data_IF_826711583824
#
_entry.id   IF_826711583824
#
_cell.length_a   1.000
_cell.length_b   1.000
_cell.length_c   1.000
_cell.angle_alpha   90.00
_cell.angle_beta   90.00
_cell.angle_gamma   90.00
#
_symmetry.space_group_name_H-M   'P 1'
#
loop_
_entity.id
_entity.type
_entity.pdbx_description
1 polymer ?
#
# COMPACT_ATOMS: atom_id res chain seq x y z
N UNK A 1 -19.85 23.43 27.58
CA UNK A 1 -18.86 22.90 27.27
C UNK A 1 -18.61 20.98 26.52
N UNK A 2 -19.74 20.36 26.58
CA UNK A 2 -19.92 18.86 26.05
C UNK A 2 -19.73 18.88 24.57
N UNK A 3 -20.03 20.38 23.56
CA UNK A 3 -20.19 20.06 22.35
C UNK A 3 -18.69 20.29 21.93
N UNK A 4 -17.79 21.28 22.59
CA UNK A 4 -16.44 21.71 21.78
C UNK A 4 -15.81 20.55 22.08
N UNK A 5 -15.69 19.45 22.93
CA UNK A 5 -14.99 18.61 23.95
C UNK A 5 -15.31 17.45 23.05
N UNK A 6 -16.62 17.40 22.18
CA UNK A 6 -16.86 16.00 21.24
C UNK A 6 -16.21 16.19 19.71
N UNK A 7 -16.69 17.89 19.31
CA UNK A 7 -15.93 18.09 17.94
C UNK A 7 -14.14 18.19 18.21
N UNK A 8 -13.60 18.38 19.24
CA UNK A 8 -12.20 18.00 19.79
C UNK A 8 -12.07 16.35 19.37
N UNK A 9 -12.81 16.05 20.23
CA UNK A 9 -12.44 14.40 20.22
C UNK A 9 -12.44 13.69 19.13
N UNK A 10 -14.04 13.91 17.88
CA UNK A 10 -13.67 13.56 17.03
C UNK A 10 -12.72 14.12 15.90
N UNK A 11 -12.44 15.12 16.08
CA UNK A 11 -11.18 15.44 14.86
C UNK A 11 -9.72 15.14 15.43
N UNK A 12 -9.67 14.77 16.94
CA UNK A 12 -8.57 13.94 17.26
C UNK A 12 -8.39 12.50 16.59
N UNK A 13 -9.26 11.85 17.04
CA UNK A 13 -9.72 10.31 16.31
C UNK A 13 -10.08 10.11 14.59
N UNK A 14 -10.19 11.44 14.42
CA UNK A 14 -10.14 11.30 12.81
C UNK A 14 -9.39 11.48 12.26
N UNK A 15 -7.93 12.73 12.95
CA UNK A 15 -6.80 12.67 12.19
C UNK A 15 -5.66 11.86 12.79
N UNK A 16 -5.88 11.05 13.59
CA UNK A 16 -5.06 9.90 14.17
C UNK A 16 -5.26 8.88 12.90
N UNK A 17 -6.67 8.51 12.75
CA UNK A 17 -7.26 7.43 11.93
C UNK A 17 -6.45 7.56 10.51
N UNK A 18 -6.78 8.93 10.25
CA UNK A 18 -6.20 9.33 8.72
C UNK A 18 -4.66 9.16 8.72
N UNK A 19 -3.94 9.10 9.56
CA UNK A 19 -2.73 9.04 9.55
C UNK A 19 -1.70 7.70 9.86
N UNK A 20 -2.87 6.94 10.53
CA UNK A 20 -2.95 5.33 10.47
C UNK A 20 -2.92 4.36 9.48
N UNK A 21 -4.55 4.90 9.22
CA UNK A 21 -4.76 4.50 8.37
C UNK A 21 -4.44 4.63 7.09
N UNK A 22 -4.33 6.03 6.60
CA UNK A 22 -3.64 5.93 5.43
C UNK A 22 -2.01 5.08 5.33
N UNK A 23 -1.43 5.58 5.79
CA UNK A 23 -0.16 4.27 6.14
C UNK A 23 -0.24 3.18 5.50
N UNK A 24 -1.25 2.56 6.55
CA UNK A 24 -1.76 0.87 6.64
C UNK A 24 -2.48 0.73 5.57
N UNK A 25 -2.91 1.66 4.27
CA UNK A 25 -4.17 1.48 3.46
C UNK A 25 -2.96 1.30 2.19
N UNK A 26 -1.91 1.95 2.20
CA UNK A 26 -0.89 2.33 1.54
C UNK A 26 0.10 1.33 1.53
N UNK A 27 0.56 0.58 2.44
CA UNK A 27 1.23 -0.83 3.39
C UNK A 27 0.39 -2.07 2.35
N UNK A 28 -1.15 -1.78 3.26
CA UNK A 28 -2.13 -3.20 2.58
C UNK A 28 -2.25 -3.34 0.71
N UNK A 29 -2.15 -2.10 0.36
CA UNK A 29 -2.23 -1.83 -1.35
C UNK A 29 -0.87 -2.54 -1.61
N UNK A 30 0.21 -1.91 -1.45
CA UNK A 30 1.51 -2.44 -1.68
C UNK A 30 1.83 -4.01 -1.20
N UNK A 31 1.19 -4.53 0.05
CA UNK A 31 1.05 -5.60 -0.11
C UNK A 31 0.14 -6.52 -0.56
N UNK A 32 -1.02 -6.10 -1.41
CA UNK A 32 -1.75 -6.72 -2.10
C UNK A 32 -1.01 -6.87 -3.88
N UNK A 33 -0.45 -5.50 -4.12
CA UNK A 33 0.43 -5.63 -5.39
C UNK A 33 1.67 -6.60 -5.48
N UNK A 34 2.59 -6.51 -3.57
CA UNK A 34 3.46 -7.46 -3.55
C UNK A 34 3.27 -9.02 -3.79
N UNK A 35 1.81 -9.29 -3.42
CA UNK A 35 1.39 -10.50 -3.50
C UNK A 35 1.53 -11.08 -4.69
N UNK A 36 1.06 -10.16 -5.98
CA UNK A 36 0.99 -11.08 -7.05
C UNK A 36 2.10 -11.60 -7.32
N UNK A 37 2.28 -12.48 -7.48
CA UNK A 37 3.63 -13.22 -7.57
C UNK A 37 3.70 -13.93 -9.04
N UNK A 38 2.62 -13.78 -10.04
CA UNK A 38 2.71 -13.62 -11.62
C UNK A 38 4.01 -12.61 -11.54
N UNK A 39 4.03 -11.39 -11.62
CA UNK A 39 5.21 -10.60 -12.38
C UNK A 39 6.26 -11.34 -12.11
N UNK A 40 6.95 -11.52 -11.28
CA UNK A 40 8.33 -11.81 -11.39
C UNK A 40 8.52 -12.88 -12.10
N UNK A 41 8.06 -14.21 -11.59
CA UNK A 41 7.95 -14.97 -13.08
C UNK A 41 8.03 -14.52 -14.46
N UNK A 42 7.26 -13.62 -14.58
CA UNK A 42 7.10 -13.20 -16.27
C UNK A 42 8.12 -12.59 -16.47
N UNK A 43 8.80 -11.73 -15.84
CA UNK A 43 9.77 -10.59 -15.52
C UNK A 43 10.92 -11.36 -15.75
N UNK A 44 11.43 -12.61 -15.19
CA UNK A 44 12.02 -13.19 -15.03
C UNK A 44 12.09 -13.95 -16.46
N UNK A 45 11.24 -14.86 -16.60
CA UNK A 45 11.31 -15.74 -18.00
C UNK A 45 11.27 -14.76 -19.43
N UNK A 46 10.50 -13.19 -18.77
CA UNK A 46 11.10 -12.40 -20.48
C UNK A 46 12.65 -12.01 -20.27
N UNK A 47 12.93 -11.77 -19.40
CA UNK A 47 14.24 -11.66 -19.48
C UNK A 47 15.35 -12.82 -19.59
N UNK A 48 14.84 -13.64 -19.34
CA UNK A 48 15.39 -15.21 -19.43
C UNK A 48 15.66 -15.72 -21.22
N UNK A 49 14.34 -15.02 -21.94
CA UNK A 49 14.62 -15.19 -23.25
C UNK A 49 15.38 -14.27 -23.65
N UNK A 50 15.55 -13.21 -23.12
CA UNK A 50 16.15 -11.79 -23.55
C UNK A 50 17.58 -12.44 -23.84
N UNK A 51 18.08 -13.04 -22.84
CA UNK A 51 19.29 -13.37 -22.57
C UNK A 51 19.97 -14.44 -22.80
N UNK A 52 18.75 -15.07 -23.87
CA UNK A 52 18.76 -16.46 -24.32
C UNK A 52 19.25 -15.82 -25.94
N UNK A 53 18.84 -14.49 -26.30
CA UNK A 53 18.60 -13.85 -27.86
C UNK A 53 19.59 -12.97 -28.14
N UNK A 54 20.19 -12.83 -27.41
CA UNK A 54 21.61 -11.61 -27.44
C UNK A 54 23.12 -12.20 -27.76
N UNK A 55 23.40 -12.33 -29.32
CA UNK A 55 25.23 -12.79 -29.24
C UNK A 55 26.00 -11.67 -28.71
#
# INVERSE_FOLDING_TARGET
>A
LGFVTSIAFIFLVGVFMSSWLGASVLNLGEWFIKRMPFVRHIYNASKQISAAISP
#
